data_IF_948308223392
#
_entry.id   IF_948308223392
#
_cell.length_a   1.000
_cell.length_b   1.000
_cell.length_c   1.000
_cell.angle_alpha   90.00
_cell.angle_beta   90.00
_cell.angle_gamma   90.00
#
_symmetry.space_group_name_H-M   'P 1'
#
loop_
_entity.id
_entity.type
_entity.pdbx_description
1 polymer ?
#
# COMPACT_ATOMS: atom_id res chain seq x y z
N UNK A 1 25.98 2.86 4.86
CA UNK A 1 24.96 2.81 4.44
C UNK A 1 23.73 3.47 5.87
N UNK A 2 23.34 4.62 5.38
CA UNK A 2 22.42 5.17 6.71
C UNK A 2 20.73 4.02 6.63
N UNK A 3 20.79 3.47 7.45
CA UNK A 3 19.72 2.65 7.95
C UNK A 3 18.61 3.59 8.18
N UNK A 4 18.19 3.74 7.23
CA UNK A 4 16.42 4.76 6.73
C UNK A 4 15.26 4.15 7.44
N UNK A 5 15.53 4.31 9.06
CA UNK A 5 14.71 4.07 9.51
C UNK A 5 13.53 4.86 9.93
N UNK A 6 12.53 5.57 8.99
CA UNK A 6 10.93 5.79 8.59
C UNK A 6 10.47 5.28 10.24
N UNK A 7 10.63 5.88 11.29
CA UNK A 7 10.89 5.48 12.89
C UNK A 7 9.30 5.42 13.31
N UNK A 8 8.41 5.86 12.17
CA UNK A 8 6.59 5.38 12.29
C UNK A 8 5.99 4.39 11.40
N UNK A 9 7.11 3.58 10.94
CA UNK A 9 6.54 3.03 9.67
C UNK A 9 7.11 1.97 9.43
N UNK A 10 6.43 0.88 9.09
CA UNK A 10 6.95 -0.97 9.13
C UNK A 10 6.74 -1.47 7.51
N UNK A 11 8.19 -1.58 7.14
CA UNK A 11 8.28 -2.07 5.88
C UNK A 11 7.24 -3.67 5.78
N UNK A 12 6.27 -3.62 4.95
CA UNK A 12 5.92 -5.02 4.70
C UNK A 12 5.99 -5.53 3.06
N UNK A 13 6.35 -6.76 2.86
CA UNK A 13 6.39 -7.46 1.31
C UNK A 13 5.24 -8.30 1.16
N UNK A 14 4.10 -8.08 0.37
CA UNK A 14 3.47 -9.06 0.05
C UNK A 14 3.10 -9.08 -1.62
N UNK A 15 2.97 -10.57 -2.00
CA UNK A 15 2.79 -10.59 -3.57
C UNK A 15 1.74 -10.41 -3.84
N UNK A 16 1.45 -9.69 -5.23
CA UNK A 16 0.08 -9.32 -5.85
C UNK A 16 -0.17 -10.18 -6.62
N UNK A 17 -1.25 -10.48 -7.78
CA UNK A 17 -1.16 -10.63 -8.93
C UNK A 17 -0.75 -9.72 -10.18
N UNK A 18 -0.45 -9.96 -11.16
CA UNK A 18 0.01 -9.28 -11.96
C UNK A 18 -1.04 -7.96 -12.88
N UNK A 19 -2.66 -8.19 -12.41
CA UNK A 19 -3.49 -7.92 -13.07
C UNK A 19 -3.35 -6.57 -12.11
N UNK A 20 -3.34 -6.87 -10.81
CA UNK A 20 -3.60 -6.38 -9.02
C UNK A 20 -2.61 -4.96 -9.45
N UNK A 21 -1.13 -5.54 -9.88
CA UNK A 21 -0.26 -5.14 -9.65
C UNK A 21 -0.28 -3.46 -10.76
N UNK A 22 -0.88 -3.89 -11.97
CA UNK A 22 -1.05 -3.37 -12.91
C UNK A 22 -1.69 -2.05 -12.49
N UNK A 23 -3.22 -2.29 -12.32
CA UNK A 23 -4.53 -1.33 -11.61
C UNK A 23 -4.10 -0.41 -10.73
N UNK A 24 -3.30 -1.18 -9.57
CA UNK A 24 -2.76 -0.20 -8.60
C UNK A 24 -1.63 0.81 -8.77
N UNK A 25 -0.68 0.47 -10.45
CA UNK A 25 0.20 1.41 -10.50
C UNK A 25 -0.48 2.37 -11.66
N UNK A 26 -1.44 1.80 -12.62
CA UNK A 26 -2.15 2.96 -13.43
C UNK A 26 -3.25 4.12 -12.26
N UNK A 27 -3.97 3.41 -11.61
CA UNK A 27 -4.70 4.40 -10.28
C UNK A 27 -3.35 5.18 -9.60
N UNK A 28 -2.40 4.56 -8.92
CA UNK A 28 -1.04 5.64 -9.11
C UNK A 28 -0.69 6.83 -9.64
N UNK A 29 -0.93 6.76 -10.87
CA UNK A 29 -0.39 7.46 -11.77
C UNK A 29 -1.23 8.55 -12.11
N UNK A 30 -2.93 8.07 -12.07
CA UNK A 30 -3.88 8.48 -12.38
C UNK A 30 -3.63 9.71 -11.56
N UNK A 31 -3.97 9.45 -10.51
CA UNK A 31 -4.24 9.84 -9.31
C UNK A 31 -3.27 10.74 -8.36
N UNK A 32 -1.63 10.44 -8.56
CA UNK A 32 -0.61 11.05 -8.12
C UNK A 32 -0.80 10.43 -6.83
N UNK A 33 -1.35 9.51 -6.22
CA UNK A 33 -1.45 8.86 -5.11
C UNK A 33 -0.64 7.94 -4.88
N UNK A 34 0.55 8.16 -3.77
CA UNK A 34 1.56 7.29 -3.37
C UNK A 34 1.06 5.88 -2.93
N UNK A 35 1.28 4.50 -3.49
CA UNK A 35 0.95 3.02 -3.52
C UNK A 35 1.29 2.76 -2.37
N UNK A 36 2.16 3.24 -1.28
CA UNK A 36 2.43 2.73 -0.23
C UNK A 36 1.11 3.38 0.91
N UNK A 37 0.66 4.44 0.21
CA UNK A 37 -0.87 5.05 0.72
C UNK A 37 -2.11 4.72 0.76
N UNK A 38 -1.97 4.07 -1.00
CA UNK A 38 -3.08 2.95 -1.47
C UNK A 38 -3.29 1.70 -0.70
N UNK A 39 -2.34 1.22 -0.09
CA UNK A 39 -2.14 0.23 0.18
C UNK A 39 -2.77 0.31 1.66
N UNK A 40 -2.22 0.79 2.24
CA UNK A 40 -2.07 0.71 3.69
C UNK A 40 -4.08 2.05 4.15
N UNK A 41 -4.37 2.38 3.45
CA UNK A 41 -5.92 2.79 3.30
C UNK A 41 -6.78 1.53 2.76
N UNK A 42 -6.32 0.58 2.18
CA UNK A 42 -6.88 -0.95 2.08
C UNK A 42 -7.15 -1.71 2.75
N UNK A 43 -6.32 -1.76 3.86
CA UNK A 43 -5.70 -2.69 4.62
C UNK A 43 -6.81 -1.97 5.37
N UNK A 44 -6.39 -0.33 6.52
CA UNK A 44 -7.16 -0.39 7.00
C UNK A 44 -8.78 -0.39 7.03
N UNK A 45 -9.35 -0.36 5.70
CA UNK A 45 -10.42 -0.53 5.35
C UNK A 45 -10.97 -2.25 5.43
N UNK A 46 -10.12 -2.57 4.98
CA UNK A 46 -10.31 -4.37 5.32
C UNK A 46 -10.51 -4.70 7.01
N UNK A 47 -9.81 -4.34 7.19
CA UNK A 47 -9.93 -4.57 9.15
C UNK A 47 -11.54 -3.93 9.77
N UNK A 48 -11.23 -2.74 9.16
CA UNK A 48 -12.90 -2.08 9.87
C UNK A 48 -14.16 -2.55 9.03
N UNK A 49 -14.20 -3.41 8.02
CA UNK A 49 -14.77 -4.06 7.34
C UNK A 49 -15.56 -5.32 7.80
N UNK A 50 -14.09 -6.19 8.05
CA UNK A 50 -14.18 -7.43 8.94
C UNK A 50 -13.76 -7.81 10.18
N UNK A 51 -13.18 -6.96 10.72
CA UNK A 51 -12.65 -7.05 12.05
C UNK A 51 -13.44 -6.69 13.04
N UNK A 52 -14.41 -6.09 12.85
CA UNK A 52 -15.22 -5.77 13.91
C UNK A 52 -16.47 -6.44 14.00
#
# INVERSE_FOLDING_TARGET
MAKDTLKNRVRISSTLTHETDKKLKDFSKKTQIPISKIIEASVLQYIEKWGE
#
